data_IF_924881959524
#
_entry.id   IF_924881959524
#
_cell.length_a   1.000
_cell.length_b   1.000
_cell.length_c   1.000
_cell.angle_alpha   90.00
_cell.angle_beta   90.00
_cell.angle_gamma   90.00
#
_symmetry.space_group_name_H-M   'P 1'
#
loop_
_entity.id
_entity.type
_entity.pdbx_description
1 polymer ?
#
# COMPACT_ATOMS: atom_id res chain seq x y z
N UNK A 1 -0.48 21.45 10.45
CA UNK A 1 0.00 20.22 10.96
C UNK A 1 0.56 19.40 9.97
N UNK A 2 1.47 18.36 9.56
CA UNK A 2 1.53 17.82 8.12
C UNK A 2 1.26 16.31 8.63
N UNK A 3 1.16 15.46 7.67
CA UNK A 3 0.92 13.63 8.05
C UNK A 3 2.48 13.41 7.46
N UNK A 4 2.90 12.87 8.41
CA UNK A 4 4.78 12.51 8.55
C UNK A 4 4.67 11.10 8.03
N UNK A 5 5.33 10.10 7.37
CA UNK A 5 5.51 9.25 7.40
C UNK A 5 6.56 8.43 8.38
N UNK A 6 6.26 7.39 9.08
CA UNK A 6 7.07 7.10 10.08
C UNK A 6 8.56 6.20 9.60
N UNK A 7 8.30 6.03 8.62
CA UNK A 7 9.56 4.83 7.80
C UNK A 7 10.15 5.85 7.30
N UNK A 8 9.67 6.97 6.18
CA UNK A 8 10.78 7.97 5.17
C UNK A 8 10.69 9.04 5.82
N UNK A 9 10.12 9.36 6.68
CA UNK A 9 9.30 10.80 6.94
C UNK A 9 8.99 11.90 5.76
N UNK A 10 8.36 10.97 5.04
CA UNK A 10 8.08 12.47 3.78
C UNK A 10 6.60 12.67 4.53
N UNK A 11 6.31 13.79 4.04
CA UNK A 11 4.99 14.65 4.13
C UNK A 11 4.30 14.98 2.99
N UNK A 12 2.94 15.02 3.22
CA UNK A 12 2.23 14.67 2.37
C UNK A 12 0.61 15.41 2.59
N UNK A 13 -0.03 16.10 3.75
CA UNK A 13 -0.68 17.01 3.77
C UNK A 13 -0.61 17.66 4.49
N UNK A 14 -1.17 19.04 4.43
CA UNK A 14 -1.32 20.12 5.38
C UNK A 14 -2.84 20.05 6.24
N UNK A 15 -3.02 19.89 7.42
CA UNK A 15 -3.84 19.70 8.31
C UNK A 15 -3.86 20.74 9.01
N UNK A 16 -5.37 21.79 8.93
CA UNK A 16 -5.70 22.61 9.34
C UNK A 16 -5.87 22.35 10.83
N UNK A 17 -5.40 23.46 12.03
CA UNK A 17 -5.48 23.05 13.70
C UNK A 17 -6.87 22.68 14.40
N UNK A 18 -8.11 22.29 13.41
CA UNK A 18 -9.22 21.95 13.94
C UNK A 18 -9.36 20.41 13.53
N UNK A 19 -8.58 19.79 12.62
CA UNK A 19 -8.64 18.37 12.70
C UNK A 19 -7.73 17.71 13.44
N UNK A 20 -8.41 17.18 14.34
CA UNK A 20 -7.87 16.14 15.26
C UNK A 20 -8.01 14.36 14.03
N UNK A 21 -6.46 14.13 14.32
CA UNK A 21 -5.87 13.11 13.91
C UNK A 21 -4.65 13.02 13.19
N UNK A 22 -3.77 12.72 14.00
CA UNK A 22 -2.32 11.86 13.65
C UNK A 22 -2.35 10.76 13.08
N UNK A 23 -2.00 10.70 12.04
CA UNK A 23 -1.48 9.77 11.50
C UNK A 23 0.39 9.13 11.79
N UNK A 24 0.04 8.03 12.78
CA UNK A 24 1.59 7.30 13.04
C UNK A 24 1.76 6.24 11.93
N UNK A 25 0.76 6.69 10.50
CA UNK A 25 1.10 5.37 9.82
C UNK A 25 2.06 5.54 8.70
N UNK A 26 2.38 4.69 7.65
CA UNK A 26 2.78 4.88 6.43
C UNK A 26 2.85 5.21 5.59
N UNK A 27 3.25 6.10 4.89
CA UNK A 27 2.77 6.68 3.49
C UNK A 27 2.71 5.34 2.54
N UNK A 28 1.68 5.84 1.16
CA UNK A 28 1.23 4.86 0.60
C UNK A 28 2.57 3.92 0.08
N UNK A 29 3.52 4.38 -0.57
CA UNK A 29 5.07 3.87 -0.88
C UNK A 29 5.54 2.90 0.23
N UNK A 30 5.31 3.20 1.18
CA UNK A 30 6.20 2.49 2.42
C UNK A 30 5.17 1.46 3.09
N UNK A 31 3.88 2.00 2.72
CA UNK A 31 2.66 0.73 2.92
C UNK A 31 2.74 -0.46 2.18
N UNK A 32 2.71 0.00 1.34
CA UNK A 32 3.35 -0.70 -0.33
C UNK A 32 4.06 -1.56 -0.31
N UNK A 33 5.65 -1.28 -0.08
CA UNK A 33 6.54 -2.29 0.47
C UNK A 33 6.47 -2.94 1.89
N UNK A 34 6.07 -2.78 2.70
CA UNK A 34 5.40 -3.58 3.85
C UNK A 34 4.46 -4.33 3.79
N UNK A 35 3.46 -4.30 2.43
CA UNK A 35 2.69 -5.98 2.22
C UNK A 35 2.98 -5.95 1.24
N UNK A 36 4.26 -5.84 0.55
CA UNK A 36 4.36 -7.17 -0.45
C UNK A 36 5.17 -8.29 -0.11
N UNK A 37 5.68 -8.62 0.92
CA UNK A 37 6.30 -10.01 1.32
C UNK A 37 4.83 -10.59 2.09
N UNK A 38 4.32 -9.88 3.02
CA UNK A 38 3.18 -10.66 3.41
C UNK A 38 1.98 -11.68 2.32
N UNK A 39 1.68 -10.75 1.47
CA UNK A 39 0.75 -10.94 0.34
C UNK A 39 1.39 -11.75 -0.72
N UNK A 40 2.79 -11.81 -0.61
CA UNK A 40 3.80 -13.01 -1.46
C UNK A 40 3.70 -14.39 -1.38
N UNK A 41 3.96 -14.03 0.15
CA UNK A 41 3.73 -15.55 1.17
C UNK A 41 3.08 -15.86 0.97
N UNK A 42 1.63 -15.38 1.17
CA UNK A 42 0.22 -16.10 1.05
C UNK A 42 -0.46 -16.15 -0.56
N UNK A 43 -0.03 -15.76 -1.65
CA UNK A 43 0.08 -16.32 -2.76
C UNK A 43 0.72 -17.58 -3.25
N UNK A 44 1.80 -17.80 -2.94
CA UNK A 44 3.06 -18.63 -2.51
C UNK A 44 1.78 -20.08 -1.66
N UNK A 45 1.85 -19.85 -0.52
CA UNK A 45 1.04 -20.71 -0.02
C UNK A 45 0.13 -21.26 -0.39
N UNK A 46 -1.34 -20.26 -0.99
CA UNK A 46 -2.12 -20.96 -1.72
C UNK A 46 -1.98 -21.37 -3.24
N UNK A 47 -0.91 -21.23 -3.67
CA UNK A 47 -0.73 -21.84 -4.94
C UNK A 47 -0.49 -20.73 -5.68
N UNK A 48 -1.30 -19.58 -5.75
CA UNK A 48 -1.07 -18.39 -7.15
C UNK A 48 0.36 -17.79 -7.42
N UNK A 49 0.16 -17.09 -8.05
CA UNK A 49 1.39 -16.29 -8.81
C UNK A 49 1.84 -15.45 -7.46
N UNK A 50 3.29 -15.60 -7.70
CA UNK A 50 4.29 -14.69 -6.60
C UNK A 50 3.90 -12.91 -7.38
N UNK A 51 3.01 -12.04 -7.46
CA UNK A 51 2.38 -11.11 -8.43
C UNK A 51 1.98 -9.81 -7.50
N UNK A 52 1.82 -10.03 -6.47
CA UNK A 52 1.42 -8.91 -5.63
C UNK A 52 2.94 -7.70 -5.38
N UNK A 53 2.04 -6.84 -5.62
CA UNK A 53 2.51 -5.14 -6.01
C UNK A 53 3.15 -5.11 -7.21
N UNK A 54 3.54 -5.49 -8.45
CA UNK A 54 3.94 -5.43 -9.41
C UNK A 54 3.39 -4.92 -10.65
N UNK A 55 1.83 -5.24 -10.61
CA UNK A 55 1.06 -3.98 -11.89
C UNK A 55 1.57 -3.14 -11.81
N UNK A 56 1.44 -2.35 -13.49
CA UNK A 56 1.80 -1.42 -13.88
C UNK A 56 0.40 0.05 -13.75
N UNK A 57 -0.33 0.12 -13.04
CA UNK A 57 -1.68 0.83 -13.53
C UNK A 57 -2.41 -0.46 -14.13
N UNK A 58 -2.43 -1.31 -14.54
CA UNK A 58 -2.97 -2.65 -15.07
C UNK A 58 -2.91 -4.03 -14.34
N UNK A 59 -4.25 -4.74 -14.84
CA UNK A 59 -3.64 -6.37 -14.20
C UNK A 59 -4.66 -7.23 -14.91
N UNK A 60 -4.48 -8.20 -15.55
CA UNK A 60 -5.10 -8.83 -16.08
C UNK A 60 -5.75 -9.65 -15.19
N UNK A 61 -5.62 -10.79 -14.34
CA UNK A 61 -5.96 -11.24 -13.33
C UNK A 61 -7.58 -10.92 -12.76
N UNK A 62 -8.35 -10.48 -13.39
CA UNK A 62 -9.98 -10.32 -13.01
C UNK A 62 -10.63 -10.55 -11.80
N UNK A 63 -10.21 -12.41 -11.54
CA UNK A 63 -10.89 -12.64 -10.45
C UNK A 63 -9.44 -12.57 -9.52
N UNK A 64 -8.76 -11.92 -9.15
CA UNK A 64 -7.45 -11.45 -8.36
C UNK A 64 -7.74 -11.16 -6.95
N UNK A 65 -7.92 -11.81 -5.83
CA UNK A 65 -8.88 -10.86 -4.97
C UNK A 65 -7.86 -9.60 -4.26
N UNK A 66 -6.86 -9.73 -4.29
CA UNK A 66 -5.50 -8.64 -4.35
C UNK A 66 -5.52 -7.51 -5.27
N UNK A 67 -6.31 -7.80 -6.58
CA UNK A 67 -6.49 -6.74 -7.69
C UNK A 67 -7.14 -5.28 -7.35
N UNK A 68 -7.90 -4.95 -6.40
CA UNK A 68 -7.94 -3.56 -6.23
C UNK A 68 -6.98 -2.86 -5.09
N UNK A 69 -6.39 -3.44 -4.67
CA UNK A 69 -5.61 -2.98 -3.29
C UNK A 69 -3.72 -2.96 -4.59
N UNK A 70 -3.75 -4.38 -5.37
CA UNK A 70 -2.19 -3.42 -6.27
C UNK A 70 -3.03 -2.61 -7.27
N UNK A 71 -3.69 -2.12 -7.45
CA UNK A 71 -4.59 -1.16 -8.49
C UNK A 71 -4.43 0.15 -7.74
N UNK A 72 -4.55 0.24 -6.64
CA UNK A 72 -4.96 1.63 -5.77
C UNK A 72 -3.40 2.11 -5.26
N UNK A 73 -2.55 1.32 -4.72
CA UNK A 73 -1.44 1.36 -4.61
C UNK A 73 -0.36 1.85 -5.52
N UNK A 74 -0.95 2.20 -6.90
CA UNK A 74 0.02 2.32 -8.06
C UNK A 74 -0.12 3.93 -8.31
#
# INVERSE_FOLDING_TARGET
MKYVCVNCKKEWREIAPEEEGFSHGLCSSCLKKALIPIYRDRQKKEGNFDCFGTSLGYCDQGACKYRPVCLELM
#
